data_IF_536499304314
#
_entry.id   IF_536499304314
#
_cell.length_a   1.000
_cell.length_b   1.000
_cell.length_c   1.000
_cell.angle_alpha   90.00
_cell.angle_beta   90.00
_cell.angle_gamma   90.00
#
_symmetry.space_group_name_H-M   'P 1'
#
loop_
_entity.id
_entity.type
_entity.pdbx_description
1 polymer ?
#
# COMPACT_ATOMS: atom_id res chain seq x y z
N UNK A 1 -4.48 -24.18 -17.46
CA UNK A 1 -4.70 -23.37 -16.28
C UNK A 1 -3.73 -22.17 -16.78
N UNK A 2 -4.14 -21.22 -17.18
CA UNK A 2 -3.13 -19.87 -17.29
C UNK A 2 -2.73 -18.88 -16.55
N UNK A 3 -1.71 -18.57 -16.22
CA UNK A 3 -0.70 -18.42 -14.84
C UNK A 3 0.12 -16.72 -15.14
N UNK A 4 -0.57 -15.72 -15.29
CA UNK A 4 0.22 -14.82 -15.61
C UNK A 4 0.67 -14.73 -14.35
N UNK A 5 2.01 -13.69 -14.01
CA UNK A 5 3.12 -13.45 -12.59
C UNK A 5 3.13 -12.57 -12.49
N UNK A 6 3.24 -12.40 -11.50
CA UNK A 6 3.99 -11.06 -10.71
C UNK A 6 5.60 -11.25 -10.54
N UNK A 7 6.20 -10.38 -10.67
CA UNK A 7 8.11 -10.04 -10.56
C UNK A 7 8.02 -10.03 -9.66
N UNK A 8 9.22 -11.32 -9.45
CA UNK A 8 9.75 -11.68 -7.64
C UNK A 8 10.26 -10.53 -7.51
N UNK A 9 10.99 -9.42 -8.54
CA UNK A 9 11.52 -7.91 -7.92
C UNK A 9 10.04 -6.76 -8.06
N UNK A 10 8.69 -7.01 -8.24
CA UNK A 10 8.32 -6.36 -7.82
C UNK A 10 7.40 -5.70 -6.17
N UNK A 11 7.19 -4.66 -5.96
CA UNK A 11 6.87 -4.26 -4.74
C UNK A 11 5.16 -4.61 -4.43
N UNK A 12 4.49 -5.15 -5.68
CA UNK A 12 3.40 -5.26 -5.76
C UNK A 12 2.88 -6.31 -4.71
N UNK A 13 1.85 -5.92 -3.45
CA UNK A 13 1.08 -7.07 -3.03
C UNK A 13 -0.15 -7.48 -3.55
N UNK A 14 0.06 -8.78 -3.68
CA UNK A 14 -1.42 -9.57 -4.13
C UNK A 14 -2.17 -10.50 -3.20
N UNK A 15 -3.68 -10.78 -2.76
CA UNK A 15 -3.90 -11.36 -2.49
C UNK A 15 -5.32 -11.84 -2.93
N UNK A 16 -5.54 -13.44 -2.18
CA UNK A 16 -6.80 -13.57 -3.19
C UNK A 16 -7.92 -13.13 -2.74
N UNK A 17 -8.38 -12.79 -3.62
CA UNK A 17 -9.90 -11.65 -3.92
C UNK A 17 -9.59 -10.59 -4.31
N UNK A 18 -8.41 -9.92 -4.73
CA UNK A 18 -8.04 -8.89 -5.21
C UNK A 18 -8.51 -8.48 -6.64
N UNK A 19 -8.98 -7.41 -6.72
CA UNK A 19 -9.44 -7.10 -7.74
C UNK A 19 -8.34 -6.65 -8.67
N UNK A 20 -8.74 -7.44 -10.18
CA UNK A 20 -7.45 -6.78 -11.29
C UNK A 20 -8.20 -6.56 -12.41
N UNK A 21 -7.46 -6.32 -13.47
CA UNK A 21 -7.82 -5.87 -14.73
C UNK A 21 -7.15 -6.10 -15.73
N UNK A 22 -7.82 -7.42 -16.83
CA UNK A 22 -6.75 -8.05 -17.68
C UNK A 22 -6.57 -6.73 -18.69
N UNK A 23 -5.61 -6.02 -19.11
CA UNK A 23 -5.62 -5.45 -21.00
C UNK A 23 -4.77 -5.98 -21.24
N UNK A 24 -5.39 -7.08 -22.75
CA UNK A 24 -5.40 -7.27 -24.04
C UNK A 24 -4.74 -6.52 -24.76
N UNK A 25 -3.75 -6.91 -26.05
CA UNK A 25 -3.14 -5.75 -26.71
C UNK A 25 -4.19 -5.57 -27.75
N UNK A 26 -5.37 -5.75 -28.02
CA UNK A 26 -6.13 -4.66 -28.95
C UNK A 26 -6.78 -3.70 -27.68
N UNK A 27 -6.20 -3.61 -26.60
CA UNK A 27 -6.96 -2.66 -25.65
C UNK A 27 -8.48 -2.78 -25.29
N UNK A 28 -9.03 -4.27 -25.16
CA UNK A 28 -10.22 -4.95 -24.45
C UNK A 28 -9.33 -5.13 -23.24
N UNK A 29 -10.70 -4.57 -22.06
CA UNK A 29 -10.57 -4.72 -20.68
C UNK A 29 -11.30 -5.62 -20.05
N UNK A 30 -10.79 -6.63 -19.05
CA UNK A 30 -11.80 -7.77 -18.60
C UNK A 30 -11.53 -7.49 -17.39
N UNK A 31 -12.46 -7.03 -16.13
CA UNK A 31 -12.19 -7.01 -14.66
C UNK A 31 -12.66 -8.26 -14.08
N UNK A 32 -11.64 -8.82 -13.51
CA UNK A 32 -11.79 -10.31 -12.87
C UNK A 32 -11.15 -9.86 -11.42
N UNK A 33 -10.98 -10.88 -10.65
CA UNK A 33 -10.19 -11.01 -8.93
C UNK A 33 -8.59 -12.19 -9.51
N UNK A 34 -8.10 -11.54 -8.02
CA UNK A 34 -7.42 -13.05 -8.32
C UNK A 34 -7.71 -14.18 -7.27
N UNK A 35 -8.27 -15.18 -7.76
CA UNK A 35 -8.74 -16.80 -7.53
C UNK A 35 -8.08 -17.18 -6.82
N UNK A 36 -6.09 -17.24 -6.73
CA UNK A 36 -5.47 -17.89 -6.68
C UNK A 36 -3.73 -17.61 -6.16
N UNK A 37 -2.65 -18.04 -5.79
CA UNK A 37 -1.38 -17.65 -5.25
C UNK A 37 -0.84 -18.67 -5.34
N UNK A 38 -0.38 -19.29 -6.71
CA UNK A 38 0.34 -20.44 -6.70
C UNK A 38 1.71 -20.82 -6.27
N UNK A 39 2.06 -21.51 -5.12
CA UNK A 39 3.27 -22.13 -4.68
C UNK A 39 3.59 -22.91 -5.40
N UNK A 40 3.84 -22.92 -6.77
CA UNK A 40 4.31 -24.17 -7.35
C UNK A 40 5.17 -24.70 -6.62
N UNK A 41 4.75 -25.67 -5.91
CA UNK A 41 6.34 -26.68 -5.15
C UNK A 41 7.17 -27.22 -6.35
N UNK A 42 8.51 -26.70 -6.81
CA UNK A 42 9.37 -27.43 -7.38
C UNK A 42 10.70 -26.64 -7.84
N UNK A 43 11.63 -27.73 -8.02
CA UNK A 43 12.90 -27.04 -7.50
C UNK A 43 13.89 -26.29 -9.05
N UNK A 44 12.77 -25.70 -9.64
CA UNK A 44 13.41 -24.70 -10.41
C UNK A 44 13.96 -23.22 -10.01
N UNK A 45 15.37 -23.42 -10.19
CA UNK A 45 16.36 -22.08 -9.79
C UNK A 45 15.90 -20.67 -10.00
N UNK A 46 15.72 -20.75 -11.10
CA UNK A 46 14.93 -19.52 -11.77
C UNK A 46 13.85 -18.85 -11.89
N UNK A 47 13.03 -18.50 -11.05
CA UNK A 47 11.56 -18.23 -10.79
C UNK A 47 11.80 -16.92 -11.15
N UNK A 48 11.44 -16.22 -12.64
CA UNK A 48 11.33 -14.15 -12.44
C UNK A 48 9.91 -13.92 -12.03
N UNK A 49 8.89 -14.86 -11.69
CA UNK A 49 7.78 -14.28 -11.16
C UNK A 49 7.00 -15.66 -10.50
N UNK A 50 6.11 -14.66 -9.29
CA UNK A 50 5.33 -15.73 -8.36
C UNK A 50 3.80 -15.68 -9.71
N UNK A 51 3.48 -17.10 -9.96
CA UNK A 51 2.13 -17.34 -10.42
C UNK A 51 0.84 -16.78 -9.87
N UNK A 52 0.02 -16.54 -10.47
CA UNK A 52 -1.07 -16.25 -10.09
C UNK A 52 -2.68 -16.91 -11.13
N UNK A 53 -3.33 -17.35 -9.89
CA UNK A 53 -4.58 -17.93 -10.67
C UNK A 53 -5.79 -16.62 -10.54
N UNK A 54 -6.31 -16.94 -11.99
CA UNK A 54 -7.46 -15.39 -12.08
C UNK A 54 -8.83 -16.31 -11.99
N UNK A 55 -10.04 -15.29 -12.09
CA UNK A 55 -11.05 -16.22 -12.24
C UNK A 55 -11.53 -17.64 -13.34
N UNK A 56 -11.95 -18.14 -12.90
CA UNK A 56 -12.56 -19.93 -13.83
C UNK A 56 -13.22 -19.67 -14.95
N UNK A 57 -13.79 -18.68 -14.84
CA UNK A 57 -14.95 -17.83 -16.31
C UNK A 57 -13.96 -17.52 -17.21
N UNK A 58 -12.80 -17.52 -16.91
CA UNK A 58 -11.81 -17.24 -17.77
C UNK A 58 -11.11 -17.95 -18.85
N UNK A 59 -10.96 -17.81 -20.25
CA UNK A 59 -10.35 -18.76 -21.04
C UNK A 59 -9.01 -18.27 -21.88
N UNK A 60 -8.24 -19.15 -22.49
CA UNK A 60 -6.91 -18.89 -22.67
C UNK A 60 -6.93 -18.04 -24.02
N UNK A 61 -8.09 -18.21 -24.45
CA UNK A 61 -8.04 -16.53 -25.22
C UNK A 61 -7.97 -15.45 -24.58
N UNK A 62 -9.30 -15.26 -23.43
CA UNK A 62 -8.89 -13.93 -22.75
C UNK A 62 -7.96 -13.43 -22.64
N UNK A 63 -6.31 -13.88 -22.27
CA UNK A 63 -5.19 -13.74 -22.42
C UNK A 63 -4.47 -14.06 -23.22
N UNK A 64 -4.47 -13.64 -24.75
CA UNK A 64 -3.10 -13.78 -25.37
C UNK A 64 -2.04 -13.59 -24.75
N UNK A 65 -1.14 -13.42 -25.61
CA UNK A 65 0.55 -12.75 -24.86
C UNK A 65 0.05 -11.68 -25.61
N UNK A 66 0.91 -10.52 -24.54
CA UNK A 66 1.10 -9.11 -24.32
C UNK A 66 0.33 -8.79 -24.01
N UNK A 67 -1.18 -9.61 -23.12
CA UNK A 67 -2.08 -9.32 -22.40
C UNK A 67 -1.22 -8.97 -20.33
N UNK A 68 -1.24 -7.53 -20.43
CA UNK A 68 -1.14 -6.61 -18.94
C UNK A 68 -2.11 -7.14 -17.73
N UNK A 69 -1.67 -7.09 -16.73
CA UNK A 69 -2.26 -6.89 -15.65
C UNK A 69 -1.94 -6.41 -14.73
N UNK A 70 -3.58 -5.13 -14.77
CA UNK A 70 -2.99 -4.03 -14.10
C UNK A 70 -4.09 -4.54 -12.19
N UNK A 71 -2.85 -4.43 -11.55
CA UNK A 71 -3.31 -4.53 -9.88
C UNK A 71 -3.95 -3.05 -9.21
N UNK A 72 -4.99 -2.91 -8.70
CA UNK A 72 -5.29 -1.26 -8.23
C UNK A 72 -4.78 -1.72 -7.06
N UNK A 73 -3.88 -0.99 -6.81
CA UNK A 73 -3.54 -0.73 -4.87
C UNK A 73 -4.57 -0.28 -4.37
N UNK A 74 -5.62 -1.21 -3.70
CA UNK A 74 -6.98 -0.86 -2.82
C UNK A 74 -6.40 -1.00 -2.00
N UNK A 75 -6.74 -0.30 -1.00
CA UNK A 75 -6.59 -0.40 0.26
C UNK A 75 -7.90 -0.66 0.66
N UNK A 76 -7.39 -1.95 1.36
CA UNK A 76 -8.45 -2.76 2.41
C UNK A 76 -9.81 -2.44 2.91
N UNK A 77 -9.27 -1.00 3.45
CA UNK A 77 -9.90 -0.54 4.70
C UNK A 77 -9.36 0.97 4.60
N UNK A 78 -9.88 2.09 5.65
CA UNK A 78 -8.91 3.33 5.59
C UNK A 78 -9.50 4.18 6.69
N UNK A 79 -9.00 5.43 7.44
CA UNK A 79 -9.48 6.09 8.61
C UNK A 79 -8.65 6.94 8.05
N UNK A 80 -9.27 8.23 8.86
CA UNK A 80 -8.68 9.29 8.66
C UNK A 80 -8.12 9.86 10.17
N UNK A 81 -7.44 10.91 10.17
CA UNK A 81 -7.03 11.97 11.68
C UNK A 81 -7.17 12.81 11.23
N UNK A 82 -8.13 14.00 11.67
CA UNK A 82 -7.94 15.50 11.68
C UNK A 82 -7.52 16.04 12.49
N UNK A 83 -6.41 17.00 12.71
CA UNK A 83 -5.65 17.20 13.71
C UNK A 83 -5.73 18.72 12.96
N UNK A 84 -6.11 19.69 14.10
CA UNK A 84 -6.42 21.25 14.13
C UNK A 84 -5.25 22.38 14.56
N UNK A 85 -4.88 23.18 14.16
CA UNK A 85 -4.31 23.95 14.57
C UNK A 85 -2.81 23.71 14.00
N UNK A 86 -2.75 22.70 13.47
CA UNK A 86 -1.06 22.36 12.73
C UNK A 86 -1.09 22.67 11.36
N UNK A 87 0.02 23.33 10.81
CA UNK A 87 0.11 23.05 9.39
C UNK A 87 0.32 22.47 8.81
N UNK A 88 0.85 22.02 7.55
CA UNK A 88 1.92 20.99 6.83
C UNK A 88 3.43 21.70 7.54
N UNK A 89 4.07 22.06 7.23
CA UNK A 89 5.21 22.00 7.35
C UNK A 89 5.53 22.29 8.92
N UNK A 90 4.70 22.47 9.98
CA UNK A 90 5.28 21.83 11.07
C UNK A 90 4.96 20.57 11.45
N UNK A 91 4.09 20.32 10.81
CA UNK A 91 3.76 18.90 11.27
C UNK A 91 5.11 17.94 10.53
N UNK A 92 5.03 18.46 9.31
CA UNK A 92 6.81 17.48 8.47
C UNK A 92 8.17 17.73 9.52
N UNK A 93 7.75 19.05 9.77
CA UNK A 93 9.14 18.96 10.92
C UNK A 93 9.05 18.71 12.34
N UNK A 94 7.85 18.15 13.08
CA UNK A 94 7.81 17.48 14.29
C UNK A 94 7.83 15.51 13.84
N UNK A 95 6.77 15.44 12.70
CA UNK A 95 7.15 13.73 12.42
C UNK A 95 7.79 13.00 11.55
N UNK A 96 8.62 13.99 10.76
CA UNK A 96 8.80 13.52 9.09
C UNK A 96 10.29 13.58 9.63
N UNK A 97 11.01 12.44 8.53
CA UNK A 97 12.73 12.79 8.58
C UNK A 97 13.36 12.18 7.27
N UNK A 98 13.71 13.11 6.30
CA UNK A 98 14.62 12.14 5.36
C UNK A 98 15.64 11.65 5.34
N UNK A 99 16.40 10.40 5.68
CA UNK A 99 17.32 10.00 5.62
C UNK A 99 18.09 10.19 4.69
N UNK A 100 19.71 9.90 4.47
CA UNK A 100 20.80 9.89 3.61
C UNK A 100 20.44 8.99 2.19
N UNK A 101 19.35 7.33 3.38
CA UNK A 101 19.06 7.10 1.91
C UNK A 101 17.77 7.69 1.33
N UNK A 102 17.91 8.19 1.03
CA UNK A 102 16.27 9.40 0.86
C UNK A 102 15.11 8.73 1.13
N UNK A 103 15.01 7.70 1.94
CA UNK A 103 13.30 7.48 2.71
C UNK A 103 12.96 8.07 3.65
N UNK A 104 11.72 8.02 3.46
CA UNK A 104 11.02 9.18 4.71
C UNK A 104 10.65 8.41 5.83
N UNK A 105 11.13 8.87 7.23
CA UNK A 105 11.06 8.40 8.24
C UNK A 105 9.30 9.41 8.63
N UNK A 106 8.52 8.27 9.57
CA UNK A 106 7.67 8.63 9.93
C UNK A 106 7.30 8.11 11.64
N UNK A 107 7.30 9.07 12.42
CA UNK A 107 7.26 8.15 13.89
C UNK A 107 8.36 7.50 14.39
N UNK A 108 8.03 6.45 14.95
CA UNK A 108 9.05 5.91 15.85
C UNK A 108 9.66 4.88 14.57
N UNK A 109 9.43 4.29 14.25
CA UNK A 109 9.96 3.19 13.30
C UNK A 109 9.40 2.60 12.03
N UNK A 110 8.28 3.93 11.48
CA UNK A 110 8.10 3.76 10.03
C UNK A 110 8.80 4.47 8.88
N UNK A 111 9.18 3.56 8.16
CA UNK A 111 10.12 4.02 6.57
C UNK A 111 9.22 3.60 5.77
N UNK A 112 9.52 4.93 4.70
CA UNK A 112 8.89 4.50 3.03
C UNK A 112 9.33 3.91 2.67
N UNK A 113 8.74 2.87 1.46
CA UNK A 113 9.31 1.49 1.15
C UNK A 113 10.00 1.99 -0.41
N UNK A 114 9.86 3.00 -0.60
CA UNK A 114 10.64 3.51 -2.07
C UNK A 114 11.31 5.16 -1.41
N UNK A 115 12.01 5.19 -2.04
CA UNK A 115 12.25 6.74 -1.78
C UNK A 115 11.52 7.93 -1.88
N UNK A 116 11.28 9.02 -0.99
CA UNK A 116 9.80 9.69 -1.04
C UNK A 116 10.55 11.32 0.17
N UNK A 117 9.79 11.80 -0.44
CA UNK A 117 9.86 13.73 0.00
C UNK A 117 8.27 13.65 0.50
N UNK A 118 8.82 14.74 1.84
CA UNK A 118 7.70 14.97 3.08
C UNK A 118 6.84 15.92 1.62
N UNK A 119 6.33 16.56 1.16
CA UNK A 119 5.62 17.12 0.13
C UNK A 119 4.86 16.11 -0.67
N UNK A 120 5.41 15.36 -1.26
CA UNK A 120 4.66 14.69 -1.83
C UNK A 120 3.41 13.29 -1.31
N UNK A 121 3.72 13.44 0.20
CA UNK A 121 2.50 13.11 0.89
C UNK A 121 0.94 13.82 0.51
N UNK A 122 1.11 14.94 -0.03
CA UNK A 122 0.37 16.13 -0.53
C UNK A 122 -0.64 15.73 -1.45
N UNK A 123 0.30 14.84 -2.56
CA UNK A 123 -0.14 14.66 -4.23
C UNK A 123 -0.21 13.08 -4.09
N UNK A 124 0.06 12.32 -3.46
CA UNK A 124 0.13 10.91 -4.12
C UNK A 124 -0.20 10.00 -2.31
N UNK A 125 -0.24 8.95 -1.92
CA UNK A 125 -0.08 8.36 -1.14
C UNK A 125 1.09 7.80 -0.73
N UNK A 126 1.92 7.21 0.28
CA UNK A 126 3.41 6.86 0.45
C UNK A 126 3.06 5.45 0.98
N UNK A 127 3.48 4.06 0.88
CA UNK A 127 3.64 3.14 1.59
C UNK A 127 4.85 3.43 2.76
N UNK A 128 4.09 3.23 3.97
CA UNK A 128 5.17 2.72 4.86
C UNK A 128 5.32 1.61 5.42
N UNK A 129 6.78 1.07 5.57
CA UNK A 129 6.93 -0.04 6.81
C UNK A 129 7.02 0.03 8.10
N UNK A 130 6.08 -0.14 9.53
CA UNK A 130 6.65 0.22 10.59
C UNK A 130 7.06 -1.74 11.37
N UNK A 131 7.41 -1.00 12.59
CA UNK A 131 7.31 -2.17 13.32
C UNK A 131 7.07 -2.35 14.72
N UNK A 132 5.72 -2.93 14.79
CA UNK A 132 4.61 -2.51 15.64
C UNK A 132 4.33 -4.46 16.04
N UNK A 133 4.28 -4.17 17.51
CA UNK A 133 3.86 -5.22 18.48
C UNK A 133 5.02 -6.11 17.65
N UNK A 134 6.23 -6.59 17.68
CA UNK A 134 6.94 -7.83 16.95
C UNK A 134 6.84 -7.90 16.08
N UNK A 135 6.00 -6.95 15.31
CA UNK A 135 6.21 -7.45 13.73
C UNK A 135 6.17 -6.45 12.97
N UNK A 136 6.27 -6.68 11.42
CA UNK A 136 6.22 -5.58 10.36
C UNK A 136 4.85 -6.01 10.19
N UNK A 137 4.42 -4.52 10.04
CA UNK A 137 3.37 -3.96 9.35
C UNK A 137 3.28 -2.80 8.27
N UNK A 138 3.00 -2.91 7.00
CA UNK A 138 2.90 -1.91 5.52
C UNK A 138 1.68 -1.10 5.66
N UNK A 139 1.18 0.18 5.51
CA UNK A 139 -0.20 1.09 5.51
C UNK A 139 0.84 2.03 4.92
N UNK A 140 -0.39 2.81 3.65
CA UNK A 140 -0.59 3.78 2.89
C UNK A 140 -0.69 5.29 3.81
N UNK A 141 -0.11 5.90 3.71
CA UNK A 141 0.19 7.14 4.63
C UNK A 141 -0.53 8.61 3.06
N UNK A 142 -1.11 9.25 3.29
CA UNK A 142 -1.60 10.91 2.68
C UNK A 142 -2.15 11.46 3.36
N UNK A 143 -1.42 13.20 2.95
CA UNK A 143 -1.97 13.67 3.73
C UNK A 143 -2.63 15.34 2.81
N UNK A 144 -3.96 15.83 4.04
CA UNK A 144 -4.33 16.71 3.00
C UNK A 144 -4.32 17.82 3.97
N UNK A 145 -4.22 18.96 3.51
CA UNK A 145 -4.40 20.15 4.04
C UNK A 145 -4.84 21.52 3.63
N UNK A 146 -5.72 21.98 4.60
CA UNK A 146 -6.91 22.95 4.29
C UNK A 146 -6.73 24.13 5.52
N UNK A 147 -5.95 24.95 5.26
CA UNK A 147 -5.75 26.20 6.39
C UNK A 147 -4.10 25.35 7.72
N UNK A 148 -4.87 25.40 8.25
CA UNK A 148 -4.09 25.18 9.75
C UNK A 148 -4.99 23.75 9.71
N UNK A 149 -5.39 23.22 9.06
CA UNK A 149 -6.25 21.72 9.49
C UNK A 149 -5.59 20.43 8.11
N UNK A 150 -5.24 19.44 9.26
CA UNK A 150 -4.56 18.36 8.52
C UNK A 150 -5.38 17.23 8.54
N UNK A 151 -5.88 16.59 7.24
CA UNK A 151 -6.46 15.02 7.19
C UNK A 151 -5.32 14.30 7.12
N UNK A 152 -5.19 13.24 7.95
CA UNK A 152 -3.81 12.02 7.60
C UNK A 152 -4.93 11.28 7.34
N UNK A 153 -4.88 10.51 6.23
CA UNK A 153 -4.98 9.51 5.56
C UNK A 153 -4.42 8.40 5.83
N UNK A 154 -4.82 7.21 6.75
CA UNK A 154 -4.21 6.13 6.80
C UNK A 154 -4.72 4.82 5.88
N UNK A 155 -4.42 3.98 4.60
CA UNK A 155 -4.71 3.15 3.84
C UNK A 155 -4.32 1.70 4.44
N UNK A 156 -4.99 0.87 4.45
CA UNK A 156 -4.98 -0.36 5.13
C UNK A 156 -4.83 -1.14 4.17
N UNK A 157 -3.61 -2.11 4.21
CA UNK A 157 -3.53 -2.88 2.34
C UNK A 157 -3.88 -4.17 3.08
N UNK A 158 -4.89 -4.72 4.69
CA UNK A 158 -5.56 -6.28 4.48
C UNK A 158 -4.87 -7.06 5.24
N UNK A 159 -3.95 -6.83 5.77
CA UNK A 159 -2.58 -7.35 6.34
C UNK A 159 -3.30 -7.94 7.52
N UNK A 160 -2.30 -9.22 8.21
CA UNK A 160 -2.47 -9.67 9.64
C UNK A 160 -2.66 -8.98 10.66
N UNK A 161 -1.66 -7.96 10.52
CA UNK A 161 -1.55 -7.19 11.58
C UNK A 161 -2.40 -5.40 11.18
N UNK A 162 -3.39 -5.30 10.38
CA UNK A 162 -3.78 -4.18 10.04
C UNK A 162 -4.32 -3.30 11.53
N UNK A 163 -4.69 -4.60 12.36
CA UNK A 163 -5.62 -4.32 13.66
C UNK A 163 -4.87 -3.41 14.58
N UNK A 164 -3.43 -2.97 14.52
CA UNK A 164 -2.30 -2.30 15.35
C UNK A 164 -2.00 -1.36 15.08
N UNK A 165 -2.33 -1.20 13.90
CA UNK A 165 -1.82 0.27 12.81
C UNK A 165 -2.16 1.34 13.66
N UNK A 166 -3.79 1.18 14.09
CA UNK A 166 -4.40 2.32 14.44
C UNK A 166 -3.85 2.62 15.57
N UNK A 167 -4.28 2.04 17.04
CA UNK A 167 -3.29 1.82 18.43
C UNK A 167 -2.28 2.34 18.24
N UNK A 168 -0.98 2.43 17.37
CA UNK A 168 0.22 2.40 16.98
C UNK A 168 0.57 4.28 16.98
N UNK A 169 -0.40 4.65 15.74
CA UNK A 169 -0.66 6.46 15.37
C UNK A 169 -1.18 6.98 16.20
N UNK A 170 -2.30 6.47 17.32
CA UNK A 170 -2.92 6.72 18.25
C UNK A 170 -2.11 7.28 19.36
N UNK A 171 -1.04 6.14 19.59
CA UNK A 171 0.03 6.26 20.47
C UNK A 171 1.05 7.66 19.95
N UNK A 172 1.57 7.48 18.68
CA UNK A 172 2.50 8.61 18.24
C UNK A 172 2.04 10.12 18.29
N UNK A 173 0.44 10.09 17.68
CA UNK A 173 -0.13 11.34 18.11
C UNK A 173 -0.29 11.95 19.64
N UNK A 174 -0.33 11.00 20.39
CA UNK A 174 -0.56 11.33 21.74
C UNK A 174 0.88 11.64 22.51
N UNK A 175 2.01 10.79 22.20
CA UNK A 175 3.69 11.35 23.15
C UNK A 175 3.57 12.62 21.95
N UNK A 176 3.40 13.13 21.19
CA UNK A 176 3.51 14.32 20.35
C UNK A 176 2.79 15.18 21.08
N UNK A 177 1.83 15.17 21.89
CA UNK A 177 0.91 15.90 22.70
C UNK A 177 0.02 16.55 21.47
N UNK A 178 -0.35 15.59 20.34
CA UNK A 178 -1.18 16.71 19.48
C UNK A 178 -2.57 15.59 19.83
N UNK A 179 -3.56 16.51 19.44
CA UNK A 179 -5.09 16.03 19.98
C UNK A 179 -5.33 16.13 18.01
N UNK A 180 -5.63 14.33 17.93
CA UNK A 180 -5.91 13.96 16.65
C UNK A 180 -7.24 13.75 16.49
N UNK A 181 -8.25 14.18 16.32
CA UNK A 181 -9.84 13.63 15.81
C UNK A 181 -9.90 12.58 15.06
N UNK A 182 -10.22 11.10 15.52
CA UNK A 182 -10.58 10.30 14.40
C UNK A 182 -11.93 10.54 13.21
N UNK A 183 -11.92 11.02 11.89
CA UNK A 183 -12.93 10.56 11.05
C UNK A 183 -13.41 9.39 11.02
N UNK A 184 -15.12 9.40 10.60
CA UNK A 184 -15.47 8.46 9.86
C UNK A 184 -14.91 8.03 8.72
#
# INVERSE_FOLDING_TARGET
>A
MIWPGIPLSSSIRVKIGDPIVIVQPDGTRIETKVRGIEMASGSSPDRSFIPILVDQSLQKVDLPLGSEIHFNATTASEFTYTIDGLSFSQFASDFLTVGDDKHLRFGWSAVSIHPAKPTGLQTIAYEFRDYVMEGFVSYLIRIQTQSALINFRVGLLGLNRDQYVKPQLDHCFSQAGIAARQGT
#
